data_IF_340113106476
#
_entry.id   IF_340113106476
#
_cell.length_a   1.000
_cell.length_b   1.000
_cell.length_c   1.000
_cell.angle_alpha   90.00
_cell.angle_beta   90.00
_cell.angle_gamma   90.00
#
_symmetry.space_group_name_H-M   'P 1'
#
loop_
_entity.id
_entity.type
_entity.pdbx_description
1 polymer ?
#
# COMPACT_ATOMS: atom_id res chain seq x y z
N UNK A 1 0.73 18.06 -1.85
CA UNK A 1 1.19 17.40 -2.82
C UNK A 1 1.82 18.03 -4.36
N UNK A 2 3.04 18.20 -4.48
CA UNK A 2 3.83 18.69 -5.62
C UNK A 2 4.04 18.42 -6.81
N UNK A 3 3.13 18.88 -7.54
CA UNK A 3 3.02 17.90 -9.19
C UNK A 3 4.22 18.75 -9.91
N UNK A 4 5.55 17.92 -10.32
CA UNK A 4 6.36 17.95 -11.09
C UNK A 4 6.22 18.51 -12.41
N UNK A 5 5.17 18.44 -13.14
CA UNK A 5 4.41 19.25 -13.98
C UNK A 5 4.57 20.21 -14.16
N UNK A 6 3.39 20.98 -12.91
CA UNK A 6 3.38 22.13 -12.73
C UNK A 6 4.35 22.76 -12.17
N UNK A 7 5.46 22.14 -12.03
CA UNK A 7 6.74 23.29 -11.53
C UNK A 7 7.57 23.35 -12.82
N UNK A 8 7.52 22.56 -13.99
CA UNK A 8 8.14 22.79 -15.18
C UNK A 8 7.45 23.72 -16.04
N UNK A 9 6.13 23.76 -15.68
CA UNK A 9 5.27 24.47 -16.69
C UNK A 9 5.11 25.92 -15.51
N UNK A 10 5.54 26.02 -14.71
CA UNK A 10 5.95 27.76 -14.10
C UNK A 10 7.29 28.05 -14.83
N UNK A 11 7.91 27.50 -15.59
CA UNK A 11 9.41 27.74 -16.10
C UNK A 11 9.01 27.53 -17.52
N UNK A 12 8.43 26.83 -18.19
CA UNK A 12 8.53 26.40 -19.30
C UNK A 12 6.85 25.81 -19.93
N UNK A 13 6.28 26.63 -20.87
CA UNK A 13 4.80 26.36 -21.30
C UNK A 13 4.92 25.88 -22.26
N UNK A 14 4.73 24.65 -22.78
CA UNK A 14 4.75 24.54 -24.16
C UNK A 14 3.99 24.69 -25.12
N UNK A 15 4.39 24.82 -26.65
CA UNK A 15 3.40 25.52 -27.24
C UNK A 15 2.05 24.28 -27.48
N UNK A 16 1.38 24.65 -27.35
CA UNK A 16 -0.39 24.28 -27.62
C UNK A 16 -0.35 23.72 -29.22
N UNK A 17 0.29 22.78 -29.67
CA UNK A 17 -0.59 22.57 -30.90
C UNK A 17 -1.59 22.02 -31.64
N UNK A 18 -2.02 23.17 -32.08
CA UNK A 18 -3.46 23.56 -32.32
C UNK A 18 -3.84 22.30 -32.70
N UNK A 19 -4.64 21.52 -31.73
CA UNK A 19 -6.30 20.50 -31.93
C UNK A 19 -6.94 21.88 -32.63
N UNK A 20 -7.15 21.26 -34.31
CA UNK A 20 -8.00 21.67 -35.03
C UNK A 20 -9.19 20.51 -34.38
N UNK A 21 -9.99 22.12 -34.19
CA UNK A 21 -11.61 21.54 -33.42
C UNK A 21 -12.27 20.37 -34.00
N UNK A 22 -12.29 19.36 -34.09
CA UNK A 22 -13.25 18.20 -34.46
C UNK A 22 -13.96 18.30 -34.28
N UNK A 23 -14.92 18.89 -35.57
CA UNK A 23 -16.45 19.37 -36.06
C UNK A 23 -16.99 18.51 -34.88
N UNK A 24 -17.82 19.02 -34.41
CA UNK A 24 -18.67 18.20 -33.14
C UNK A 24 -19.56 17.48 -34.13
N UNK A 25 -19.91 16.05 -34.36
CA UNK A 25 -20.89 15.42 -34.88
C UNK A 25 -22.19 15.49 -34.35
N UNK A 26 -22.85 16.23 -35.22
CA UNK A 26 -24.49 16.58 -35.01
C UNK A 26 -25.08 15.22 -34.77
N UNK A 27 -25.64 15.16 -33.52
CA UNK A 27 -26.28 13.41 -33.11
C UNK A 27 -27.49 13.83 -33.74
N UNK A 28 -28.20 13.30 -34.42
CA UNK A 28 -29.60 13.24 -34.91
C UNK A 28 -30.21 13.01 -33.96
N UNK A 29 -31.92 14.18 -33.80
CA UNK A 29 -32.45 14.28 -32.76
C UNK A 29 -33.29 12.58 -33.02
N UNK A 30 -33.57 12.04 -31.36
CA UNK A 30 -34.39 10.03 -31.43
C UNK A 30 -35.80 10.89 -31.91
N UNK A 31 -36.13 9.66 -32.98
CA UNK A 31 -37.10 9.16 -33.18
C UNK A 31 -38.28 9.76 -31.90
N UNK A 32 -39.34 10.62 -32.47
CA UNK A 32 -40.52 10.83 -31.52
C UNK A 32 -41.35 9.38 -31.57
N UNK A 33 -41.53 8.75 -30.39
CA UNK A 33 -42.38 7.83 -30.12
C UNK A 33 -43.73 8.99 -30.05
N UNK A 34 -44.64 8.45 -30.70
CA UNK A 34 -46.22 8.43 -30.70
C UNK A 34 -47.11 8.27 -29.52
N UNK A 35 -46.97 8.36 -28.66
CA UNK A 35 -47.78 8.00 -27.52
C UNK A 35 -49.46 8.09 -27.37
N UNK A 36 -50.29 6.57 -27.36
CA UNK A 36 -51.64 6.26 -27.16
C UNK A 36 -52.09 6.31 -25.85
N UNK A 37 -52.57 7.56 -25.48
CA UNK A 37 -53.87 7.05 -24.73
C UNK A 37 -54.43 6.62 -23.16
N UNK A 38 -55.13 7.51 -22.29
CA UNK A 38 -55.69 6.49 -21.22
C UNK A 38 -55.36 7.43 -19.98
N UNK A 39 -56.56 7.96 -19.23
CA UNK A 39 -57.38 7.50 -17.87
C UNK A 39 -56.45 8.75 -17.16
N UNK A 40 -57.65 9.53 -16.48
CA UNK A 40 -58.44 10.13 -15.85
C UNK A 40 -57.95 10.01 -14.20
N UNK A 41 -57.44 11.25 -13.73
CA UNK A 41 -58.71 11.60 -12.62
C UNK A 41 -58.12 13.37 -11.94
N UNK A 42 -59.03 13.53 -11.83
CA UNK A 42 -59.02 15.11 -10.93
C UNK A 42 -58.48 15.28 -9.52
N UNK A 43 -58.20 16.28 -8.91
CA UNK A 43 -58.56 16.99 -7.57
C UNK A 43 -58.46 18.19 -7.74
N UNK A 44 -59.06 19.23 -7.72
CA UNK A 44 -58.73 20.49 -7.80
C UNK A 44 -58.58 21.05 -6.44
N UNK A 45 -58.38 22.32 -6.03
CA UNK A 45 -58.70 23.42 -5.75
C UNK A 45 -56.92 24.68 -5.29
N UNK A 46 -57.48 25.71 -6.63
CA UNK A 46 -58.10 26.78 -5.80
C UNK A 46 -57.59 27.60 -5.43
N UNK A 47 -57.39 28.99 -5.55
CA UNK A 47 -57.62 30.15 -4.95
C UNK A 47 -55.98 31.75 -5.44
N UNK A 48 -56.17 32.18 -6.51
CA UNK A 48 -56.67 33.67 -6.31
C UNK A 48 -55.92 34.33 -5.92
N UNK A 49 -55.20 35.22 -7.06
CA UNK A 49 -55.72 36.70 -7.18
C UNK A 49 -54.34 37.68 -7.74
N UNK A 50 -54.92 38.17 -8.69
CA UNK A 50 -54.43 39.66 -9.13
C UNK A 50 -53.68 40.52 -8.72
N UNK A 51 -52.67 40.56 -9.94
CA UNK A 51 -51.97 41.93 -9.64
C UNK A 51 -51.11 42.68 -10.88
N UNK A 52 -51.61 43.74 -11.58
CA UNK A 52 -51.60 43.82 -13.08
C UNK A 52 -50.31 44.67 -12.78
N UNK A 53 -49.18 44.74 -13.22
CA UNK A 53 -48.39 45.95 -13.75
C UNK A 53 -47.76 45.75 -14.76
N UNK A 54 -48.12 46.86 -15.84
CA UNK A 54 -47.01 47.05 -16.70
C UNK A 54 -45.82 48.13 -16.65
N UNK A 55 -44.57 47.48 -16.60
CA UNK A 55 -43.21 48.36 -16.81
C UNK A 55 -42.86 48.11 -17.46
N UNK A 56 -42.46 48.73 -19.05
CA UNK A 56 -41.60 48.93 -19.67
C UNK A 56 -40.41 49.34 -19.08
N UNK A 57 -39.58 48.34 -19.16
CA UNK A 57 -37.69 48.91 -18.92
C UNK A 57 -36.78 48.75 -19.99
N UNK A 58 -36.66 49.64 -20.03
CA UNK A 58 -35.25 49.30 -21.59
C UNK A 58 -34.46 48.31 -20.85
N UNK A 59 -33.63 47.81 -22.27
CA UNK A 59 -32.48 46.78 -22.53
C UNK A 59 -31.40 47.84 -21.83
N UNK A 60 -30.67 46.86 -20.43
CA UNK A 60 -29.67 47.15 -19.94
C UNK A 60 -28.16 47.59 -21.01
N UNK A 61 -27.05 47.90 -21.09
CA UNK A 61 -26.37 48.52 -21.59
C UNK A 61 -25.62 46.68 -21.70
N UNK A 62 -25.22 45.81 -22.46
CA UNK A 62 -24.87 44.68 -22.33
C UNK A 62 -23.18 45.13 -21.92
N UNK A 63 -22.23 44.60 -20.56
CA UNK A 63 -21.02 44.51 -20.67
C UNK A 63 -19.84 44.46 -21.73
N UNK A 64 -19.39 46.14 -22.14
CA UNK A 64 -18.19 45.57 -23.19
C UNK A 64 -17.41 44.22 -22.61
N UNK A 65 -17.78 43.29 -23.34
CA UNK A 65 -16.11 42.08 -22.98
C UNK A 65 -14.47 42.83 -23.64
N UNK A 66 -14.34 43.37 -22.00
CA UNK A 66 -12.91 43.13 -22.08
C UNK A 66 -12.34 42.05 -22.63
N UNK A 67 -11.58 42.28 -24.21
CA UNK A 67 -11.03 41.57 -24.54
C UNK A 67 -9.58 41.54 -23.97
N UNK A 68 -9.55 40.43 -23.27
CA UNK A 68 -8.05 40.52 -22.74
C UNK A 68 -7.04 39.42 -23.74
N UNK A 69 -6.90 40.72 -24.79
CA UNK A 69 -5.63 40.44 -25.65
C UNK A 69 -4.46 39.97 -25.00
N UNK A 70 -4.10 38.90 -24.37
CA UNK A 70 -3.33 38.08 -23.88
C UNK A 70 -2.35 37.68 -24.87
N UNK A 71 -1.48 38.40 -25.76
CA UNK A 71 -0.32 38.15 -26.50
C UNK A 71 0.27 37.34 -25.89
N UNK A 72 0.31 35.87 -25.89
CA UNK A 72 0.85 34.96 -25.50
C UNK A 72 2.24 34.88 -26.37
N UNK A 73 3.26 36.32 -26.39
CA UNK A 73 4.68 35.73 -27.11
C UNK A 73 5.06 34.57 -26.64
N UNK A 74 5.85 33.56 -27.82
CA UNK A 74 6.21 32.39 -27.09
C UNK A 74 7.62 32.79 -26.70
N UNK A 75 7.47 32.36 -25.66
CA UNK A 75 9.14 32.36 -24.59
C UNK A 75 9.94 31.47 -25.67
N UNK A 76 10.89 32.43 -26.02
CA UNK A 76 12.42 31.93 -26.60
C UNK A 76 13.15 30.33 -26.00
N UNK A 77 12.19 30.82 -25.07
CA UNK A 77 12.09 28.57 -24.00
C UNK A 77 11.49 27.81 -24.19
N UNK A 78 10.80 28.32 -25.41
CA UNK A 78 9.41 27.55 -25.45
C UNK A 78 10.37 25.63 -26.58
N UNK A 79 11.71 26.66 -27.78
CA UNK A 79 12.09 25.64 -28.40
C UNK A 79 13.14 24.52 -27.85
N UNK A 80 13.78 25.49 -26.23
CA UNK A 80 14.42 24.42 -25.65
C UNK A 80 14.31 23.17 -25.98
N UNK A 81 15.18 22.21 -26.74
CA UNK A 81 15.27 20.61 -26.90
C UNK A 81 15.28 20.06 -25.55
N UNK A 82 15.92 20.43 -24.57
CA UNK A 82 16.55 20.20 -23.13
C UNK A 82 15.02 20.40 -22.22
N UNK A 83 14.38 21.29 -22.09
CA UNK A 83 13.24 21.96 -21.56
C UNK A 83 12.08 20.73 -22.02
N UNK A 84 11.66 20.66 -23.42
CA UNK A 84 10.92 19.53 -24.03
C UNK A 84 11.08 18.42 -22.97
N UNK A 85 12.44 17.85 -23.23
CA UNK A 85 12.96 16.45 -22.73
C UNK A 85 12.36 16.62 -20.92
N UNK A 86 12.60 17.69 -20.36
CA UNK A 86 12.31 18.01 -18.84
C UNK A 86 11.11 17.75 -18.39
N UNK A 87 10.29 18.40 -19.30
CA UNK A 87 9.13 18.44 -19.35
C UNK A 87 8.35 17.10 -20.18
N UNK A 88 8.98 16.21 -20.57
CA UNK A 88 8.16 14.58 -21.13
C UNK A 88 8.60 14.00 -19.96
N UNK A 89 10.09 14.28 -19.07
CA UNK A 89 10.24 13.20 -17.78
C UNK A 89 8.98 13.11 -16.90
N UNK A 90 9.34 14.91 -16.68
CA UNK A 90 8.25 15.34 -15.64
C UNK A 90 6.63 14.79 -15.21
N UNK A 91 6.25 15.15 -16.85
CA UNK A 91 4.67 14.13 -17.08
C UNK A 91 5.08 12.34 -16.48
N UNK A 92 6.03 11.72 -16.54
CA UNK A 92 6.04 10.50 -16.46
C UNK A 92 6.29 10.35 -14.47
N UNK A 93 6.98 11.53 -14.35
CA UNK A 93 6.55 11.51 -12.24
C UNK A 93 5.45 11.77 -11.83
N UNK A 94 4.58 10.48 -10.73
CA UNK A 94 3.45 11.35 -10.27
C UNK A 94 3.74 12.31 -9.03
N UNK A 95 2.53 13.04 -8.95
CA UNK A 95 2.71 13.96 -7.88
C UNK A 95 3.92 13.18 -6.39
N UNK A 96 4.73 14.48 -6.12
CA UNK A 96 5.07 13.69 -4.80
C UNK A 96 4.28 14.42 -3.91
N UNK A 97 3.57 13.36 -2.54
CA UNK A 97 3.44 13.64 -1.83
C UNK A 97 4.01 13.78 -0.56
N UNK A 98 3.78 14.95 0.35
CA UNK A 98 4.84 15.10 1.61
C UNK A 98 4.46 14.81 2.74
N UNK A 99 4.00 14.36 4.16
CA UNK A 99 3.24 14.28 4.82
C UNK A 99 4.42 14.90 6.02
N UNK A 100 4.04 15.34 7.15
CA UNK A 100 4.37 15.52 8.50
C UNK A 100 3.28 15.90 9.45
N UNK A 101 3.62 15.07 10.70
CA UNK A 101 2.97 15.11 11.17
C UNK A 101 3.66 14.78 13.00
N UNK A 102 3.39 16.04 13.73
CA UNK A 102 3.45 15.70 15.27
C UNK A 102 2.99 16.27 15.97
N UNK A 103 3.24 15.24 17.22
CA UNK A 103 2.03 14.55 18.37
C UNK A 103 3.04 14.68 19.69
N UNK A 104 2.19 15.89 20.49
CA UNK A 104 2.63 15.88 22.06
C UNK A 104 1.41 15.46 22.87
N UNK A 105 2.02 14.40 23.83
CA UNK A 105 1.11 14.22 24.62
C UNK A 105 1.61 14.72 25.97
N UNK A 106 1.00 15.44 27.29
CA UNK A 106 1.74 15.67 28.11
C UNK A 106 0.80 15.64 29.19
N UNK A 107 0.66 14.61 30.61
CA UNK A 107 0.06 14.54 31.23
C UNK A 107 0.64 14.74 32.61
N UNK A 108 -0.24 15.50 33.24
CA UNK A 108 0.04 16.04 34.83
C UNK A 108 -0.30 15.18 35.81
N UNK A 109 0.58 14.99 36.61
CA UNK A 109 -0.77 14.61 38.02
C UNK A 109 -0.13 15.10 39.76
N UNK A 110 -1.47 15.55 40.02
CA UNK A 110 -1.05 16.02 41.24
C UNK A 110 -0.43 17.43 41.20
N UNK A 111 -0.73 18.42 40.08
CA UNK A 111 -0.34 19.39 39.55
C UNK A 111 -0.81 20.71 40.71
N UNK A 112 -0.15 21.05 41.63
CA UNK A 112 -0.52 22.41 42.82
C UNK A 112 -0.51 23.47 42.09
N UNK A 113 -2.35 24.10 41.94
CA UNK A 113 -2.40 25.52 41.95
C UNK A 113 -2.81 25.48 40.12
N UNK A 114 -3.33 26.40 40.05
CA UNK A 114 -4.21 27.36 38.47
C UNK A 114 -2.61 26.55 37.29
N UNK A 115 -3.21 26.23 36.56
CA UNK A 115 -2.29 25.56 35.56
C UNK A 115 -2.77 27.20 34.29
N UNK A 116 -1.16 27.78 34.34
CA UNK A 116 -1.27 28.34 33.16
C UNK A 116 -1.58 28.78 31.72
N UNK A 117 -2.43 29.85 31.72
CA UNK A 117 -3.05 29.82 30.25
C UNK A 117 -2.37 29.18 29.03
N UNK A 118 -0.73 30.01 29.46
CA UNK A 118 -0.07 29.33 27.99
C UNK A 118 0.30 28.06 27.78
N UNK A 119 0.21 27.04 29.24
CA UNK A 119 0.53 25.64 29.15
C UNK A 119 -1.09 25.12 28.64
N UNK A 120 -2.02 25.91 29.00
CA UNK A 120 -3.67 25.03 28.44
C UNK A 120 -3.48 25.39 27.20
N UNK A 121 -3.18 26.38 26.57
CA UNK A 121 -3.62 26.62 24.58
C UNK A 121 -1.82 26.33 24.14
N UNK A 122 -0.86 25.42 24.82
CA UNK A 122 0.04 24.44 24.47
C UNK A 122 1.09 25.66 23.58
N UNK A 123 1.05 26.58 24.36
CA UNK A 123 2.34 27.63 23.77
C UNK A 123 3.36 27.65 24.95
N UNK A 124 3.19 26.80 25.82
CA UNK A 124 4.39 26.39 27.18
C UNK A 124 4.94 25.37 27.34
N UNK A 125 5.81 25.00 26.70
CA UNK A 125 6.28 23.52 27.33
C UNK A 125 5.84 22.84 29.05
N UNK A 126 6.03 23.58 30.16
CA UNK A 126 5.85 23.41 31.43
C UNK A 126 4.80 24.24 31.76
N UNK A 127 4.18 23.63 32.94
CA UNK A 127 3.10 24.18 33.78
C UNK A 127 4.14 25.53 34.71
N UNK A 128 5.30 24.97 35.05
CA UNK A 128 5.88 25.68 36.11
C UNK A 128 5.56 25.66 37.76
N UNK A 129 4.54 24.34 37.72
CA UNK A 129 3.90 24.36 39.34
C UNK A 129 4.67 22.93 39.92
N UNK A 130 4.73 23.07 41.39
CA UNK A 130 4.99 21.73 41.90
C UNK A 130 3.98 20.86 41.86
N UNK A 131 4.40 19.47 42.64
CA UNK A 131 3.43 18.51 42.87
C UNK A 131 3.21 17.94 43.80
N UNK A 132 2.15 17.49 44.21
CA UNK A 132 1.84 16.90 45.70
C UNK A 132 2.60 15.88 45.80
N UNK A 133 2.88 16.00 47.43
CA UNK A 133 3.88 14.91 47.50
C UNK A 133 3.42 12.92 47.83
N UNK A 134 2.08 13.02 47.75
CA UNK A 134 0.83 11.82 47.42
C UNK A 134 1.17 11.09 46.10
N UNK A 135 1.83 11.80 45.09
CA UNK A 135 2.23 11.52 43.75
C UNK A 135 3.56 10.92 43.67
N UNK A 136 4.34 10.90 44.11
CA UNK A 136 5.99 10.82 44.56
C UNK A 136 6.62 10.80 43.13
N UNK A 137 7.27 10.07 42.95
CA UNK A 137 7.53 10.33 41.44
C UNK A 137 6.82 9.72 40.22
N UNK A 138 5.44 9.85 39.99
CA UNK A 138 4.65 9.68 39.44
C UNK A 138 4.05 11.30 38.70
N UNK A 139 5.08 12.12 38.26
CA UNK A 139 4.27 13.40 38.19
C UNK A 139 3.77 13.80 36.69
N UNK A 140 3.33 12.30 35.88
CA UNK A 140 2.92 12.53 34.74
C UNK A 140 3.97 11.76 33.48
N UNK A 141 3.27 11.76 32.31
CA UNK A 141 3.65 11.13 31.45
C UNK A 141 3.91 12.34 30.53
N UNK A 142 4.75 11.99 29.66
CA UNK A 142 5.42 12.67 28.29
C UNK A 142 5.79 12.08 27.33
N UNK A 143 4.71 12.39 26.44
CA UNK A 143 5.09 11.31 24.98
C UNK A 143 5.06 12.38 23.70
N UNK A 144 6.35 12.48 22.58
CA UNK A 144 6.38 13.52 21.59
C UNK A 144 6.39 12.23 20.53
N UNK A 145 5.98 12.25 19.58
CA UNK A 145 6.02 11.43 18.15
C UNK A 145 5.90 12.54 16.87
N UNK A 146 7.28 12.49 15.94
CA UNK A 146 7.39 13.03 15.18
C UNK A 146 7.12 12.26 13.86
N UNK A 147 6.68 11.92 13.20
CA UNK A 147 5.77 11.28 11.42
C UNK A 147 6.53 11.87 10.25
N UNK A 148 7.77 11.81 9.43
CA UNK A 148 7.83 12.29 8.44
C UNK A 148 7.92 11.49 7.31
N UNK A 149 6.83 11.53 6.77
CA UNK A 149 7.12 10.20 5.15
C UNK A 149 6.51 11.29 3.51
N UNK A 150 7.45 10.69 2.48
CA UNK A 150 7.61 11.53 1.40
C UNK A 150 7.01 10.27 0.29
N UNK A 151 6.16 10.35 -0.36
CA UNK A 151 5.68 9.41 -1.58
C UNK A 151 6.01 9.68 -2.45
N UNK A 152 5.90 9.01 -3.88
CA UNK A 152 6.24 9.54 -5.49
C UNK A 152 5.68 8.14 -6.32
N UNK A 153 5.78 8.39 -7.69
CA UNK A 153 5.73 7.46 -8.43
C UNK A 153 6.52 7.82 -10.07
N UNK A 154 6.91 6.99 -11.09
CA UNK A 154 7.52 6.71 -11.81
C UNK A 154 6.62 5.90 -12.93
N UNK A 155 5.98 6.72 -13.88
CA UNK A 155 5.45 5.64 -14.96
C UNK A 155 6.50 5.76 -15.80
N UNK A 156 7.06 4.97 -16.12
CA UNK A 156 8.38 4.82 -17.33
C UNK A 156 8.24 4.94 -18.52
N UNK A 157 7.50 3.54 -18.71
CA UNK A 157 6.38 3.25 -20.16
C UNK A 157 5.14 2.80 -19.95
N UNK A 158 4.04 2.80 -20.86
CA UNK A 158 2.73 2.26 -20.53
C UNK A 158 2.48 0.79 -20.17
N UNK A 159 3.74 0.12 -19.95
CA UNK A 159 3.70 -1.05 -19.18
C UNK A 159 4.24 -1.29 -18.05
N UNK A 160 5.46 -0.40 -17.32
CA UNK A 160 5.79 -0.25 -16.21
C UNK A 160 6.15 1.34 -15.29
N UNK A 161 5.29 1.04 -14.38
CA UNK A 161 5.21 1.76 -12.96
C UNK A 161 5.83 1.21 -12.05
N UNK A 162 6.79 2.67 -11.43
CA UNK A 162 7.52 2.31 -9.90
C UNK A 162 7.13 3.11 -9.26
N UNK A 163 6.68 2.76 -8.05
CA UNK A 163 6.43 3.99 -6.75
C UNK A 163 7.54 3.80 -5.78
N UNK A 164 7.67 4.89 -5.07
CA UNK A 164 8.41 4.86 -3.86
C UNK A 164 8.09 5.75 -2.64
N UNK A 165 8.21 5.26 -1.41
CA UNK A 165 7.75 5.67 -0.35
C UNK A 165 8.85 6.00 0.49
N UNK A 166 8.94 6.74 1.18
CA UNK A 166 10.47 6.96 2.50
C UNK A 166 9.26 7.43 3.80
N UNK A 167 9.89 6.25 4.72
CA UNK A 167 8.73 6.90 5.79
C UNK A 167 10.28 7.30 7.58
N UNK A 168 10.11 7.91 8.01
CA UNK A 168 10.71 8.23 9.30
C UNK A 168 9.48 8.65 10.52
N UNK A 169 9.73 8.18 11.43
CA UNK A 169 9.24 8.23 12.92
C UNK A 169 10.10 8.26 13.88
N UNK A 170 9.69 8.88 15.11
CA UNK A 170 10.77 9.45 16.08
C UNK A 170 9.85 9.43 16.96
N UNK A 171 10.65 8.96 17.80
CA UNK A 171 9.06 8.73 19.50
C UNK A 171 10.39 9.24 20.64
N UNK A 172 9.76 10.10 21.45
CA UNK A 172 10.25 10.25 22.88
C UNK A 172 9.21 9.71 24.03
N UNK A 173 9.68 9.12 25.14
CA UNK A 173 8.33 8.82 25.80
C UNK A 173 9.26 8.84 27.34
N UNK A 174 8.53 9.51 28.06
CA UNK A 174 9.22 9.52 29.80
C UNK A 174 8.07 9.80 30.76
N UNK A 175 7.83 8.85 31.45
CA UNK A 175 7.45 8.20 32.64
C UNK A 175 7.57 9.32 34.29
N UNK A 176 6.75 9.83 34.61
CA UNK A 176 6.89 10.45 35.97
C UNK A 176 8.68 11.13 36.09
N UNK A 177 9.24 11.20 36.58
CA UNK A 177 10.67 11.18 36.90
C UNK A 177 11.91 10.24 36.33
N UNK A 178 11.25 8.71 36.18
CA UNK A 178 11.35 7.77 36.11
C UNK A 178 12.24 7.94 34.55
N UNK A 179 12.87 6.81 33.67
CA UNK A 179 13.72 6.59 32.62
C UNK A 179 13.23 7.15 31.21
N UNK A 180 13.35 8.20 30.40
CA UNK A 180 13.49 8.86 29.63
C UNK A 180 13.79 7.47 28.53
N UNK A 181 13.17 7.12 27.12
CA UNK A 181 13.08 5.92 26.14
C UNK A 181 12.59 6.92 24.55
N UNK A 182 13.59 6.70 24.18
CA UNK A 182 13.34 7.13 22.53
C UNK A 182 13.54 6.51 21.48
N UNK A 183 12.61 6.21 20.50
CA UNK A 183 12.67 5.41 19.27
C UNK A 183 12.92 6.18 18.05
N UNK A 184 13.80 5.60 17.40
CA UNK A 184 13.66 5.91 15.94
C UNK A 184 13.61 4.74 15.02
N UNK A 185 12.37 4.56 13.68
CA UNK A 185 12.16 4.28 12.69
C UNK A 185 11.71 4.87 11.50
N UNK A 186 13.18 4.03 10.41
CA UNK A 186 13.04 4.75 8.83
C UNK A 186 13.15 3.72 8.15
N UNK A 187 12.84 3.88 6.86
CA UNK A 187 13.15 2.86 6.17
C UNK A 187 14.33 3.26 5.57
N UNK A 188 15.24 2.25 4.85
CA UNK A 188 16.50 2.00 5.05
C UNK A 188 16.53 0.43 4.27
N UNK A 189 17.45 0.37 3.19
CA UNK A 189 18.17 -0.72 2.34
C UNK A 189 19.08 -1.33 2.93
N UNK A 190 19.09 -2.42 3.38
CA UNK A 190 20.63 -3.34 3.63
C UNK A 190 20.94 -4.13 2.13
N UNK A 191 22.51 -4.26 2.06
CA UNK A 191 22.49 -4.89 0.96
C UNK A 191 23.23 -6.56 1.10
N UNK A 192 22.08 -7.77 0.43
CA UNK A 192 22.71 -8.99 0.30
C UNK A 192 22.30 -9.30 2.17
N UNK A 193 23.63 -10.27 2.49
CA UNK A 193 22.96 -11.14 4.23
C UNK A 193 23.28 -9.99 5.04
N UNK A 194 24.17 -9.15 4.35
CA UNK A 194 24.79 -8.03 5.46
C UNK A 194 24.17 -6.71 5.68
N UNK A 195 23.34 -6.98 6.77
CA UNK A 195 22.43 -6.07 7.51
C UNK A 195 22.90 -4.49 7.81
N UNK A 196 24.09 -4.83 8.41
CA UNK A 196 25.26 -3.53 8.97
C UNK A 196 25.50 -2.77 7.32
N UNK A 197 25.61 -3.63 6.43
CA UNK A 197 25.97 -2.56 5.41
C UNK A 197 24.65 -1.86 4.21
N UNK A 198 24.37 -0.94 4.95
CA UNK A 198 22.94 -0.27 4.24
C UNK A 198 23.23 1.09 4.55
N UNK A 199 21.80 1.69 3.50
CA UNK A 199 21.55 3.61 3.90
C UNK A 199 20.18 3.28 3.91
N UNK A 200 20.25 4.53 4.80
CA UNK A 200 18.64 5.28 4.60
C UNK A 200 18.07 5.50 3.04
N UNK A 201 16.88 4.42 2.72
CA UNK A 201 16.54 4.70 1.07
C UNK A 201 15.10 4.46 1.17
N UNK A 202 14.08 4.81 0.29
CA UNK A 202 13.01 4.59 -0.13
C UNK A 202 12.80 2.90 -0.45
N UNK A 203 11.69 2.71 0.21
CA UNK A 203 11.08 1.52 -0.20
C UNK A 203 10.51 1.96 -1.74
N UNK A 204 10.34 0.50 -2.56
CA UNK A 204 9.78 1.02 -4.16
C UNK A 204 8.55 -0.13 -4.17
N UNK A 205 8.35 0.03 -5.20
CA UNK A 205 7.32 -1.07 -5.76
C UNK A 205 7.68 -0.97 -7.22
N UNK A 206 7.91 -2.60 -7.73
CA UNK A 206 7.83 -1.88 -9.31
C UNK A 206 7.01 -2.92 -10.09
N UNK A 207 5.54 -2.65 -10.96
CA UNK A 207 4.47 -3.28 -11.55
C UNK A 207 4.94 -3.32 -12.98
N UNK A 208 5.26 -4.37 -13.58
CA UNK A 208 5.30 -4.56 -15.51
C UNK A 208 3.45 -5.30 -16.09
N UNK A 209 2.98 -4.62 -16.26
CA UNK A 209 1.44 -5.31 -17.07
C UNK A 209 2.30 -4.67 -18.78
N UNK A 210 0.71 -5.70 -19.25
CA UNK A 210 1.24 -5.85 -20.71
C UNK A 210 1.88 -6.17 -21.17
N UNK A 211 2.66 -6.89 -20.78
CA UNK A 211 3.77 -7.81 -21.30
C UNK A 211 3.24 -9.20 -22.23
N UNK A 212 1.95 -9.27 -22.37
CA UNK A 212 1.30 -10.24 -23.33
C UNK A 212 0.97 -9.35 -24.79
N UNK A 213 1.72 -8.46 -25.12
CA UNK A 213 1.65 -7.55 -26.08
C UNK A 213 2.86 -8.16 -27.09
N UNK A 214 3.81 -8.58 -26.69
CA UNK A 214 5.20 -9.34 -26.64
C UNK A 214 4.23 -10.38 -28.30
N UNK A 215 5.08 -10.44 -29.35
CA UNK A 215 4.80 -11.59 -30.56
C UNK A 215 4.62 -12.93 -29.86
N UNK A 216 5.91 -13.25 -29.03
CA UNK A 216 5.25 -14.40 -28.04
C UNK A 216 4.32 -14.96 -27.01
N UNK A 217 4.54 -14.01 -26.51
CA UNK A 217 3.35 -14.58 -25.42
C UNK A 217 1.65 -14.13 -25.97
N UNK A 218 1.51 -13.10 -26.96
CA UNK A 218 0.14 -13.28 -27.29
C UNK A 218 -0.44 -14.34 -27.88
N UNK A 219 0.50 -15.44 -28.46
CA UNK A 219 -0.26 -16.60 -28.78
C UNK A 219 -1.02 -17.23 -27.82
N UNK A 220 -0.36 -17.39 -26.21
CA UNK A 220 -0.22 -17.90 -25.25
C UNK A 220 -1.75 -17.15 -24.23
N UNK A 221 -0.80 -15.85 -23.92
CA UNK A 221 -1.29 -15.29 -22.67
C UNK A 221 -2.35 -14.24 -23.07
N UNK A 222 -3.09 -14.34 -22.12
CA UNK A 222 -4.42 -12.83 -22.48
C UNK A 222 -3.89 -11.72 -21.49
N UNK A 223 -3.43 -12.31 -20.67
CA UNK A 223 -2.77 -11.07 -19.23
C UNK A 223 -1.76 -11.76 -18.19
N UNK A 224 -0.26 -10.58 -18.73
CA UNK A 224 0.61 -10.84 -17.92
C UNK A 224 0.60 -9.49 -16.84
N UNK A 225 1.19 -9.88 -15.24
CA UNK A 225 1.65 -8.91 -14.42
C UNK A 225 2.55 -9.36 -13.99
N UNK A 226 3.86 -8.52 -13.64
CA UNK A 226 5.08 -8.73 -12.67
C UNK A 226 4.98 -7.76 -12.07
N UNK A 227 4.80 -8.49 -10.41
CA UNK A 227 5.36 -7.40 -9.61
C UNK A 227 6.16 -7.30 -8.54
N UNK A 228 7.01 -6.52 -8.07
CA UNK A 228 8.59 -6.89 -7.13
C UNK A 228 8.02 -5.71 -6.50
N UNK A 229 8.10 -5.75 -4.96
CA UNK A 229 7.65 -4.63 -3.49
C UNK A 229 8.86 -5.27 -2.82
N UNK A 230 10.03 -4.29 -2.78
CA UNK A 230 10.70 -4.17 -1.36
C UNK A 230 10.69 -2.90 -0.69
N UNK A 231 10.82 -3.49 1.32
CA UNK A 231 10.52 -2.35 2.19
C UNK A 231 11.15 -2.99 3.22
N UNK A 232 12.38 -2.19 3.01
CA UNK A 232 13.65 -2.17 4.47
C UNK A 232 13.10 -1.60 5.42
N UNK A 233 13.16 -1.41 6.74
CA UNK A 233 13.36 -0.38 7.71
C UNK A 233 14.06 -1.05 8.51
N UNK A 234 15.13 0.47 9.20
CA UNK A 234 15.57 0.26 10.42
C UNK A 234 15.02 0.80 11.88
N UNK A 235 15.12 -0.15 12.71
CA UNK A 235 14.36 0.51 14.22
C UNK A 235 15.56 0.38 15.26
N UNK A 236 15.84 1.57 15.80
CA UNK A 236 16.62 1.99 17.01
C UNK A 236 15.75 2.42 18.18
N UNK A 237 16.17 1.93 19.60
CA UNK A 237 15.37 2.55 20.45
C UNK A 237 16.67 2.39 21.57
N UNK A 238 16.60 3.63 22.11
CA UNK A 238 17.70 4.22 23.59
C UNK A 238 16.91 4.33 24.72
N UNK A 239 17.42 4.55 26.12
CA UNK A 239 17.14 4.68 26.85
C UNK A 239 18.21 5.39 28.04
N UNK A 240 17.55 6.39 28.64
CA UNK A 240 18.31 7.16 29.58
C UNK A 240 17.82 7.45 30.97
N UNK A 241 18.61 8.15 31.87
CA UNK A 241 18.09 8.00 33.14
C UNK A 241 17.21 9.54 33.14
N UNK A 242 18.38 10.25 32.85
CA UNK A 242 18.33 11.75 32.55
C UNK A 242 18.55 12.85 31.01
N UNK A 243 18.13 12.80 29.89
CA UNK A 243 18.45 13.48 29.13
C UNK A 243 18.48 14.66 28.31
N UNK A 244 19.69 15.42 28.53
CA UNK A 244 19.41 16.77 28.18
C UNK A 244 20.08 17.76 26.98
N UNK A 245 19.96 16.53 26.10
CA UNK A 245 21.01 16.51 24.71
C UNK A 245 19.55 16.72 23.53
N UNK A 246 20.32 17.25 22.13
CA UNK A 246 19.02 17.54 21.35
C UNK A 246 18.27 15.94 21.21
N UNK A 247 17.16 16.50 20.58
CA UNK A 247 16.20 15.82 20.33
C UNK A 247 16.27 15.25 18.69
N UNK A 248 16.28 14.28 18.95
CA UNK A 248 15.92 13.30 17.38
C UNK A 248 15.66 14.05 16.54
N UNK A 249 15.82 14.46 15.84
CA UNK A 249 15.44 15.20 14.15
C UNK A 249 15.53 14.14 13.03
N UNK A 250 14.50 14.76 11.83
CA UNK A 250 14.99 14.19 10.59
C UNK A 250 16.10 13.83 10.05
N UNK A 251 17.13 15.19 9.89
CA UNK A 251 18.41 15.46 9.23
C UNK A 251 19.40 15.18 10.61
N UNK A 252 19.11 14.66 11.64
CA UNK A 252 20.34 14.11 12.75
C UNK A 252 20.57 13.02 13.26
N UNK A 253 19.29 12.33 12.79
CA UNK A 253 19.46 10.51 13.54
C UNK A 253 20.97 9.76 13.25
N UNK A 254 21.76 10.00 11.70
CA UNK A 254 23.03 9.57 12.28
C UNK A 254 24.23 10.39 13.43
N UNK A 255 24.31 11.46 13.07
CA UNK A 255 24.76 11.94 14.50
C UNK A 255 23.99 11.03 15.66
N UNK A 256 23.02 11.73 16.26
CA UNK A 256 22.26 10.91 17.25
C UNK A 256 22.86 9.47 17.39
N UNK A 257 22.34 8.80 16.52
CA UNK A 257 23.24 7.34 16.89
C UNK A 257 24.75 7.10 17.12
N UNK A 258 25.17 7.34 16.50
CA UNK A 258 26.99 8.13 16.97
C UNK A 258 27.20 8.32 17.98
N UNK A 259 26.33 9.09 18.75
CA UNK A 259 27.09 9.69 19.78
C UNK A 259 26.58 9.38 20.85
N UNK A 260 25.38 8.44 21.18
CA UNK A 260 24.55 8.07 21.83
C UNK A 260 24.18 6.09 22.06
N UNK A 261 25.63 5.74 21.38
CA UNK A 261 25.57 4.34 20.99
C UNK A 261 25.26 3.42 22.42
N UNK A 262 26.14 4.09 23.67
CA UNK A 262 25.83 3.16 24.43
C UNK A 262 24.62 2.84 25.56
N UNK A 263 23.84 3.65 24.83
CA UNK A 263 22.30 4.16 25.84
C UNK A 263 21.46 3.30 24.64
N UNK A 264 22.04 2.86 23.86
CA UNK A 264 21.16 1.77 22.41
C UNK A 264 20.92 0.57 23.42
N UNK A 265 19.17 0.48 23.48
CA UNK A 265 19.43 -0.85 24.16
C UNK A 265 18.85 -2.26 22.95
N UNK A 266 18.38 -1.91 21.65
CA UNK A 266 17.95 -2.53 20.60
C UNK A 266 18.63 -1.75 19.62
N UNK A 267 18.64 -2.32 18.14
CA UNK A 267 18.83 -2.27 17.14
C UNK A 267 18.66 -3.19 16.32
N UNK A 268 17.43 -2.98 15.47
CA UNK A 268 16.70 -4.08 14.07
C UNK A 268 16.81 -3.33 13.26
N UNK A 269 17.10 -4.05 12.33
CA UNK A 269 17.67 -4.09 10.44
C UNK A 269 16.20 -5.24 10.19
N UNK A 270 15.26 -4.61 9.18
CA UNK A 270 14.01 -5.83 8.64
C UNK A 270 13.99 -5.34 7.32
N UNK A 271 14.46 -6.29 6.10
CA UNK A 271 13.87 -6.11 5.06
C UNK A 271 13.15 -7.30 4.60
N UNK A 272 12.03 -6.45 3.84
CA UNK A 272 10.99 -7.27 3.51
C UNK A 272 10.38 -6.82 1.97
N UNK A 273 10.48 -8.12 1.25
CA UNK A 273 10.08 -8.32 -0.11
C UNK A 273 8.44 -9.00 -0.44
N UNK A 274 7.03 -8.39 -0.46
CA UNK A 274 6.27 -9.05 -0.65
C UNK A 274 5.43 -8.21 -1.73
N UNK A 275 5.44 -8.95 -3.08
CA UNK A 275 6.74 -10.02 -3.42
C UNK A 275 8.03 -9.42 -3.81
N UNK A 276 9.07 -10.68 -3.45
CA UNK A 276 10.20 -10.84 -4.72
C UNK A 276 10.17 -11.09 -6.13
N UNK A 277 9.06 -11.92 -6.30
CA UNK A 277 8.68 -11.63 -7.43
C UNK A 277 7.23 -12.38 -7.19
N UNK A 278 6.53 -11.74 -7.71
CA UNK A 278 4.91 -11.68 -8.35
C UNK A 278 4.62 -12.01 -9.59
N UNK A 279 3.87 -13.22 -10.04
CA UNK A 279 3.28 -12.94 -11.38
C UNK A 279 1.96 -13.44 -11.63
N UNK A 280 1.49 -12.89 -12.01
CA UNK A 280 -0.11 -12.74 -12.08
C UNK A 280 -0.53 -12.95 -13.74
N UNK A 281 -0.95 -14.26 -13.78
CA UNK A 281 -1.05 -14.73 -15.42
C UNK A 281 -2.36 -15.45 -15.88
N UNK A 282 -3.46 -14.66 -17.03
CA UNK A 282 -4.15 -15.73 -17.31
C UNK A 282 -3.65 -15.76 -18.94
N UNK A 283 -4.04 -17.45 -19.26
CA UNK A 283 -4.38 -18.00 -20.60
C UNK A 283 -5.43 -17.87 -21.37
N UNK A 284 -5.19 -17.92 -22.28
CA UNK A 284 -6.44 -17.77 -23.36
C UNK A 284 -7.37 -18.97 -22.94
N UNK A 285 -6.85 -20.16 -22.74
CA UNK A 285 -7.83 -21.35 -22.69
C UNK A 285 -8.68 -21.53 -21.41
N UNK A 286 -8.31 -20.18 -20.70
CA UNK A 286 -9.33 -20.09 -19.44
C UNK A 286 -8.69 -20.25 -17.76
N UNK A 287 -6.89 -20.62 -18.05
CA UNK A 287 -6.60 -21.02 -16.92
C UNK A 287 -6.00 -19.63 -16.70
N UNK A 288 -5.69 -19.32 -14.88
CA UNK A 288 -5.43 -18.20 -14.24
C UNK A 288 -4.37 -18.65 -13.30
N UNK A 289 -3.07 -18.19 -12.95
CA UNK A 289 -2.06 -18.94 -12.56
C UNK A 289 -1.36 -17.22 -11.44
N UNK A 290 -1.72 -17.63 -10.68
CA UNK A 290 -0.59 -16.12 -9.60
C UNK A 290 0.18 -17.09 -8.61
N UNK A 291 1.52 -16.94 -8.96
CA UNK A 291 2.40 -17.25 -7.87
C UNK A 291 3.71 -16.07 -7.67
N UNK A 292 3.50 -16.37 -6.19
CA UNK A 292 4.37 -15.30 -5.41
C UNK A 292 5.82 -15.86 -4.61
N UNK A 293 6.98 -15.18 -4.42
CA UNK A 293 7.85 -15.99 -3.50
C UNK A 293 8.13 -14.29 -2.79
N UNK A 294 7.88 -14.42 -1.55
CA UNK A 294 7.94 -13.55 -0.88
C UNK A 294 9.52 -13.93 0.31
N UNK A 295 10.12 -12.64 0.60
CA UNK A 295 11.31 -13.24 1.73
C UNK A 295 11.84 -11.79 2.64
N UNK A 296 11.64 -12.42 3.98
CA UNK A 296 11.70 -11.25 4.85
C UNK A 296 13.41 -11.75 5.59
N UNK A 297 14.06 -10.69 6.08
CA UNK A 297 15.97 -10.77 6.41
C UNK A 297 15.18 -9.93 7.28
N UNK A 298 15.86 -10.06 9.04
CA UNK A 298 15.56 -9.67 10.04
C UNK A 298 16.88 -9.35 10.53
N UNK A 299 17.24 -8.12 11.35
CA UNK A 299 18.35 -8.70 12.55
C UNK A 299 18.46 -8.03 13.66
N UNK A 300 18.23 -8.21 14.77
CA UNK A 300 18.26 -7.43 15.56
C UNK A 300 19.79 -7.79 16.75
N UNK A 301 19.70 -6.66 17.29
CA UNK A 301 20.98 -6.58 18.07
C UNK A 301 20.64 -5.44 19.33
N UNK A 302 20.80 -6.48 20.66
CA UNK A 302 20.32 -5.92 21.61
C UNK A 302 21.57 -5.40 23.08
N UNK A 303 21.26 -4.43 23.45
CA UNK A 303 22.11 -3.86 24.50
C UNK A 303 23.59 -5.02 25.09
N UNK A 304 23.16 -6.23 25.30
CA UNK A 304 24.12 -7.37 25.84
C UNK A 304 24.88 -7.58 24.69
N UNK A 305 24.88 -7.31 23.32
CA UNK A 305 25.82 -7.50 22.54
C UNK A 305 25.63 -8.82 21.85
N UNK A 306 23.93 -9.64 22.39
CA UNK A 306 23.07 -10.90 21.45
C UNK A 306 22.48 -10.32 20.49
N UNK A 307 22.63 -11.06 19.51
CA UNK A 307 22.30 -10.92 18.46
C UNK A 307 21.30 -12.02 17.62
N UNK A 308 20.43 -11.86 17.05
CA UNK A 308 19.29 -12.33 16.18
C UNK A 308 19.14 -12.42 15.01
N UNK A 309 19.20 -13.48 14.02
CA UNK A 309 18.71 -12.98 12.75
C UNK A 309 17.24 -14.43 12.56
N UNK A 310 16.50 -13.51 12.11
CA UNK A 310 15.25 -14.29 11.66
C UNK A 310 15.38 -13.88 9.96
N UNK A 311 14.78 -15.32 9.25
CA UNK A 311 14.83 -15.64 7.96
C UNK A 311 13.39 -16.23 7.54
N UNK A 312 12.55 -15.73 6.37
CA UNK A 312 11.40 -16.08 6.18
C UNK A 312 11.52 -16.05 4.55
N UNK A 313 10.96 -17.12 4.18
CA UNK A 313 10.71 -17.32 2.72
C UNK A 313 9.68 -18.16 2.80
N UNK A 314 8.84 -17.83 1.73
CA UNK A 314 7.46 -18.33 1.08
C UNK A 314 7.11 -18.21 -0.47
N UNK A 315 6.49 -19.26 -0.60
CA UNK A 315 6.45 -19.85 -2.06
C UNK A 315 4.83 -19.62 -2.54
N UNK A 316 3.77 -19.02 -2.71
CA UNK A 316 2.73 -19.36 -2.93
C UNK A 316 2.41 -19.72 -4.68
N UNK A 317 1.32 -20.58 -5.09
CA UNK A 317 1.04 -20.72 -6.20
C UNK A 317 -0.19 -21.12 -6.10
N UNK A 318 -1.33 -20.30 -7.02
CA UNK A 318 -2.45 -20.69 -7.10
C UNK A 318 -3.06 -20.75 -8.90
N UNK A 319 -3.80 -22.03 -9.42
CA UNK A 319 -3.81 -22.13 -10.52
C UNK A 319 -5.40 -22.70 -10.44
N UNK A 320 -6.02 -21.46 -11.30
CA UNK A 320 -7.51 -21.98 -11.34
C UNK A 320 -7.59 -21.97 -12.61
N UNK A 321 -8.50 -23.14 -13.33
CA UNK A 321 -8.93 -23.37 -14.74
C UNK A 321 -10.35 -24.19 -14.34
N UNK A 322 -11.05 -23.22 -15.11
CA UNK A 322 -13.00 -23.19 -15.52
C UNK A 322 -12.90 -23.83 -16.97
N UNK A 323 -13.60 -25.04 -16.94
CA UNK A 323 -14.08 -25.74 -18.11
C UNK A 323 -15.15 -25.53 -18.01
N UNK A 324 -15.95 -24.87 -19.40
CA UNK A 324 -17.13 -24.72 -19.80
C UNK A 324 -17.43 -25.72 -20.79
N UNK A 325 -18.41 -26.51 -21.13
CA UNK A 325 -18.83 -27.26 -21.43
C UNK A 325 -18.69 -28.73 -21.67
N UNK A 326 -19.35 -29.52 -22.58
CA UNK A 326 -19.64 -31.24 -21.84
C UNK A 326 -18.31 -31.43 -22.08
N UNK A 327 -17.55 -32.76 -20.94
CA UNK A 327 -16.30 -33.23 -21.70
C UNK A 327 -16.77 -34.62 -20.63
N UNK A 328 -16.33 -35.91 -21.52
CA UNK A 328 -16.25 -37.72 -21.66
C UNK A 328 -15.07 -37.26 -19.98
N UNK A 329 -15.49 -37.81 -19.22
CA UNK A 329 -14.74 -38.57 -18.12
C UNK A 329 -13.91 -39.66 -18.53
N UNK A 330 -12.88 -39.19 -18.41
CA UNK A 330 -11.65 -41.02 -19.04
C UNK A 330 -11.55 -41.41 -18.24
N UNK A 331 -12.30 -42.36 -17.33
CA UNK A 331 -12.54 -43.61 -16.79
C UNK A 331 -12.93 -44.50 -17.04
N UNK A 332 -12.57 -45.99 -16.89
CA UNK A 332 -13.14 -47.45 -17.77
C UNK A 332 -14.40 -47.95 -16.94
N UNK A 333 -14.75 -46.74 -16.21
CA UNK A 333 -15.95 -47.33 -15.10
C UNK A 333 -17.25 -45.98 -15.75
N UNK A 334 -16.81 -44.86 -16.54
CA UNK A 334 -17.99 -44.41 -16.78
C UNK A 334 -17.60 -43.84 -18.13
N UNK A 335 -17.79 -45.02 -19.03
CA UNK A 335 -17.83 -44.95 -20.49
C UNK A 335 -18.65 -44.28 -21.03
N UNK A 336 -18.40 -42.76 -21.67
CA UNK A 336 -20.00 -42.33 -22.90
C UNK A 336 -20.48 -41.03 -21.66
N UNK A 337 -20.30 -41.09 -20.65
CA UNK A 337 -20.85 -40.03 -19.56
C UNK A 337 -20.37 -38.84 -19.49
N UNK A 338 -21.17 -37.40 -20.41
CA UNK A 338 -20.98 -36.20 -20.32
C UNK A 338 -21.19 -35.76 -19.94
N UNK A 339 -20.01 -35.24 -18.91
CA UNK A 339 -20.32 -34.09 -17.84
C UNK A 339 -20.45 -32.35 -18.74
N UNK A 340 -22.38 -32.01 -18.88
CA UNK A 340 -22.31 -31.21 -19.47
C UNK A 340 -22.40 -29.96 -18.73
N UNK A 341 -22.07 -29.46 -17.54
CA UNK A 341 -22.05 -28.53 -16.48
C UNK A 341 -20.50 -27.64 -17.02
N UNK A 342 -20.44 -26.80 -15.76
CA UNK A 342 -19.09 -26.29 -15.52
C UNK A 342 -18.23 -27.06 -14.37
N UNK A 343 -17.25 -27.04 -14.82
CA UNK A 343 -16.43 -27.64 -13.65
C UNK A 343 -15.06 -26.69 -13.25
N UNK A 344 -14.98 -26.34 -11.70
CA UNK A 344 -13.67 -25.51 -11.58
C UNK A 344 -12.61 -26.50 -11.05
N UNK A 345 -11.71 -26.60 -11.80
CA UNK A 345 -10.38 -27.34 -11.03
C UNK A 345 -9.41 -25.72 -10.50
N UNK A 346 -8.82 -26.18 -9.37
CA UNK A 346 -8.36 -25.17 -8.19
C UNK A 346 -6.95 -26.23 -7.80
N UNK A 347 -5.89 -25.56 -7.97
CA UNK A 347 -4.89 -25.99 -7.59
C UNK A 347 -3.74 -24.52 -6.37
N UNK A 348 -3.73 -25.14 -5.69
CA UNK A 348 -2.39 -24.46 -4.51
C UNK A 348 -1.69 -25.29 -4.08
N UNK A 349 -0.29 -24.07 -4.06
CA UNK A 349 0.81 -24.87 -3.49
C UNK A 349 1.42 -23.65 -2.22
N UNK A 350 1.55 -24.05 -1.32
CA UNK A 350 2.11 -23.09 -0.03
C UNK A 350 3.38 -23.91 0.15
N UNK A 351 4.52 -23.17 0.44
CA UNK A 351 5.77 -23.73 1.12
C UNK A 351 6.27 -22.51 2.08
N UNK A 352 6.07 -22.78 2.84
CA UNK A 352 7.00 -21.46 3.75
C UNK A 352 8.46 -22.02 4.95
N UNK A 353 9.19 -21.38 4.69
CA UNK A 353 10.84 -22.04 5.65
C UNK A 353 11.17 -20.60 6.55
N UNK A 354 10.97 -21.14 7.58
CA UNK A 354 11.56 -19.80 8.85
C UNK A 354 12.58 -20.47 9.61
N UNK A 355 13.56 -19.69 9.52
CA UNK A 355 14.88 -20.24 10.25
C UNK A 355 15.16 -18.85 11.13
N UNK A 356 15.47 -19.14 12.82
CA UNK A 356 16.04 -18.32 13.39
C UNK A 356 17.37 -18.71 13.95
N UNK A 357 18.36 -17.88 13.49
CA UNK A 357 19.77 -17.58 14.06
C UNK A 357 20.19 -16.74 15.12
N UNK A 358 20.65 -17.19 16.43
CA UNK A 358 20.84 -16.45 17.28
C UNK A 358 22.73 -16.82 17.67
N UNK A 359 23.11 -15.66 18.06
CA UNK A 359 24.47 -15.31 18.60
C UNK A 359 24.36 -14.71 20.05
N UNK A 360 24.94 -15.69 21.24
CA UNK A 360 25.21 -14.63 22.29
C UNK A 360 26.21 -14.17 22.48
N UNK A 361 26.58 -13.05 23.39
CA UNK A 361 27.85 -11.98 23.29
C UNK A 361 28.84 -12.61 23.25
N UNK A 362 29.19 -13.22 24.23
CA UNK A 362 30.72 -13.88 23.56
C UNK A 362 30.58 -14.87 23.03
N UNK A 363 30.00 -15.64 21.94
CA UNK A 363 30.18 -16.60 21.55
C UNK A 363 30.41 -15.67 19.97
N UNK A 364 31.34 -16.98 18.95
CA UNK A 364 31.73 -16.43 18.02
C UNK A 364 31.35 -16.87 16.86
N UNK A 365 29.85 -17.82 16.96
CA UNK A 365 29.45 -18.41 15.99
C UNK A 365 27.95 -18.36 16.31
N UNK A 366 27.00 -17.92 15.31
CA UNK A 366 25.13 -18.48 15.50
C UNK A 366 25.09 -20.11 15.20
N UNK A 367 24.34 -20.14 16.68
CA UNK A 367 23.16 -21.38 16.56
C UNK A 367 22.20 -20.79 15.88
N UNK A 368 21.64 -22.11 15.35
CA UNK A 368 20.29 -22.35 14.60
C UNK A 368 19.18 -22.60 15.76
N UNK A 369 18.27 -21.86 16.10
CA UNK A 369 17.37 -21.84 17.36
C UNK A 369 16.42 -22.51 17.15
N UNK A 370 15.82 -22.01 15.57
CA UNK A 370 14.91 -22.94 15.52
C UNK A 370 14.71 -22.56 13.77
N UNK A 371 14.09 -23.94 13.44
CA UNK A 371 14.16 -24.11 11.73
C UNK A 371 12.34 -24.80 11.70
N UNK A 372 12.06 -24.26 10.84
CA UNK A 372 10.35 -25.07 10.06
C UNK A 372 10.56 -25.17 9.06
N UNK A 373 10.18 -25.62 8.42
CA UNK A 373 9.65 -25.70 6.63
C UNK A 373 8.43 -26.84 6.78
N UNK A 374 7.55 -26.23 5.56
CA UNK A 374 6.09 -26.89 5.56
C UNK A 374 5.70 -26.64 4.44
N UNK A 375 5.06 -27.11 3.80
CA UNK A 375 4.33 -27.00 2.16
C UNK A 375 3.14 -27.97 2.17
N UNK A 376 2.39 -27.11 1.63
CA UNK A 376 1.32 -27.58 1.58
C UNK A 376 1.01 -27.67 0.00
N UNK A 377 0.57 -28.95 -0.26
CA UNK A 377 -0.66 -28.91 -1.59
C UNK A 377 -1.87 -29.39 -1.90
N UNK A 378 -3.05 -28.68 -2.63
CA UNK A 378 -3.87 -28.92 -2.23
C UNK A 378 -4.71 -28.97 -4.18
N UNK A 379 -5.92 -29.77 -4.00
CA UNK A 379 -6.25 -29.53 -5.47
C UNK A 379 -7.78 -30.07 -4.98
N UNK A 380 -7.93 -28.83 -6.14
CA UNK A 380 -10.07 -28.93 -5.25
C UNK A 380 -10.57 -28.84 -7.10
N UNK A 381 -11.80 -29.73 -7.13
CA UNK A 381 -12.55 -30.13 -8.03
C UNK A 381 -13.85 -29.98 -7.61
N UNK A 382 -14.43 -29.04 -8.24
CA UNK A 382 -16.20 -28.03 -7.99
C UNK A 382 -16.90 -28.78 -9.31
N UNK A 383 -17.78 -29.42 -9.72
CA UNK A 383 -18.77 -29.66 -10.88
C UNK A 383 -20.35 -28.97 -10.19
N UNK A 384 -20.65 -28.28 -10.96
CA UNK A 384 -22.12 -27.62 -10.48
C UNK A 384 -22.92 -28.83 -11.43
N UNK A 385 -23.86 -29.70 -10.41
CA UNK A 385 -25.01 -30.43 -11.04
C UNK A 385 -26.13 -29.98 -11.65
N UNK A 386 -26.29 -28.29 -11.19
CA UNK A 386 -27.49 -27.98 -11.32
C UNK A 386 -26.88 -26.19 -11.06
N UNK A 387 -27.74 -25.65 -11.04
CA UNK A 387 -28.46 -23.68 -10.62
C UNK A 387 -27.94 -23.93 -9.00
N UNK A 388 -28.53 -25.00 -8.30
CA UNK A 388 -28.99 -25.08 -6.71
C UNK A 388 -27.44 -26.06 -6.47
N UNK A 389 -27.29 -27.16 -6.93
CA UNK A 389 -26.63 -28.32 -6.59
C UNK A 389 -25.08 -27.84 -7.03
N UNK A 390 -24.20 -28.12 -6.25
CA UNK A 390 -22.53 -28.51 -6.14
C UNK A 390 -22.05 -29.44 -5.86
N UNK A 391 -21.33 -30.10 -6.49
CA UNK A 391 -20.20 -30.99 -5.52
C UNK A 391 -18.95 -30.61 -5.54
N UNK A 392 -17.80 -30.98 -4.27
CA UNK A 392 -16.52 -30.76 -4.61
C UNK A 392 -15.61 -32.16 -4.21
N UNK A 393 -14.78 -32.33 -4.90
CA UNK A 393 -13.76 -32.91 -4.29
C UNK A 393 -12.51 -32.42 -3.82
N UNK A 394 -12.47 -32.62 -2.46
CA UNK A 394 -10.97 -31.68 -2.21
C UNK A 394 -9.63 -33.21 -1.79
N UNK A 395 -8.65 -32.55 -1.83
CA UNK A 395 -7.25 -33.49 -1.89
C UNK A 395 -6.36 -32.60 -1.60
N UNK A 396 -5.59 -32.65 -0.20
CA UNK A 396 -4.56 -31.90 0.27
C UNK A 396 -3.65 -33.02 0.72
N UNK A 397 -2.24 -32.36 0.48
CA UNK A 397 -1.16 -32.94 1.31
C UNK A 397 -0.17 -31.96 2.31
N UNK A 398 0.19 -32.42 3.01
CA UNK A 398 0.41 -31.35 4.22
C UNK A 398 1.90 -32.37 4.86
N UNK A 399 3.17 -31.05 4.48
CA UNK A 399 4.53 -31.54 5.57
C UNK A 399 4.71 -30.70 6.24
N UNK A 400 5.19 -30.89 7.54
CA UNK A 400 5.86 -30.11 8.38
C UNK A 400 6.99 -30.53 8.74
N UNK A 401 8.24 -29.79 8.63
CA UNK A 401 9.44 -30.41 9.20
C UNK A 401 10.26 -28.97 10.03
N UNK A 402 10.18 -29.61 11.22
CA UNK A 402 10.41 -28.79 12.06
C UNK A 402 11.88 -29.04 13.38
N UNK A 403 12.88 -28.33 13.59
CA UNK A 403 13.90 -28.53 14.65
C UNK A 403 13.61 -29.73 15.80
N UNK A 404 11.87 -29.08 16.26
CA UNK A 404 11.96 -29.54 17.12
C UNK A 404 10.50 -30.78 17.39
N UNK A 405 9.70 -30.55 16.83
CA UNK A 405 9.07 -31.69 16.62
C UNK A 405 9.07 -32.56 15.63
N UNK A 406 10.35 -32.32 14.79
CA UNK A 406 10.56 -33.61 13.64
C UNK A 406 9.58 -33.21 12.55
N UNK A 407 9.28 -34.53 11.29
CA UNK A 407 8.63 -34.69 10.39
C UNK A 407 7.33 -34.71 10.49
N UNK A 408 6.17 -34.16 10.24
CA UNK A 408 4.88 -34.43 10.68
C UNK A 408 4.10 -34.41 9.26
N UNK A 409 3.47 -35.75 8.63
CA UNK A 409 2.72 -35.62 7.25
C UNK A 409 1.06 -35.65 7.62
N UNK A 410 0.14 -34.96 7.33
CA UNK A 410 -1.43 -35.18 6.64
C UNK A 410 -1.45 -34.92 5.51
N UNK A 411 -2.61 -35.88 5.43
CA UNK A 411 -3.35 -36.10 4.28
C UNK A 411 -4.95 -36.02 4.59
N UNK A 412 -5.29 -35.35 3.57
CA UNK A 412 -6.98 -35.02 3.97
C UNK A 412 -7.55 -35.33 2.48
N UNK A 413 -8.87 -36.36 2.22
CA UNK A 413 -9.07 -36.15 1.25
C UNK A 413 -10.73 -36.24 1.81
N UNK A 414 -11.64 -35.08 1.10
CA UNK A 414 -13.37 -34.81 1.18
C UNK A 414 -14.07 -34.64 0.13
N UNK A 415 -15.20 -34.97 0.27
CA UNK A 415 -16.26 -34.29 -0.35
C UNK A 415 -17.07 -34.03 0.15
N UNK A 416 -17.67 -32.77 -0.71
CA UNK A 416 -18.75 -31.79 0.40
C UNK A 416 -20.11 -32.20 -1.27
N UNK A 417 -21.08 -31.71 -0.67
CA UNK A 417 -22.14 -31.78 -1.18
C UNK A 417 -22.83 -30.06 -1.16
N UNK A 418 -22.82 -28.64 -1.73
CA UNK A 418 -23.75 -27.82 -1.48
C UNK A 418 -24.94 -27.97 -2.10
N UNK A 419 -26.56 -27.45 -1.34
CA UNK A 419 -27.31 -27.27 -1.79
C UNK A 419 -27.54 -26.48 -1.17
N UNK A 420 -28.45 -24.78 -2.43
CA UNK A 420 -28.84 -23.54 -2.73
C UNK A 420 -29.94 -23.81 -2.43
N UNK A 421 -30.78 -23.99 -1.35
CA UNK A 421 -32.21 -23.65 -0.79
C UNK A 421 -32.63 -22.57 -1.26
N UNK A 422 -33.38 -22.36 -2.76
CA UNK A 422 -33.79 -20.39 -2.31
C UNK A 422 -35.29 -21.19 -1.83
N UNK A 423 -35.38 -19.83 -1.02
CA UNK A 423 -37.00 -19.92 -0.53
C UNK A 423 -37.90 -18.87 -1.52
#
# INVERSE_FOLDING_TARGET
SLSPVKLVELIYKPSRGGRVPQRARTVPPPPRTRGSGGGEEKLEEDLDSRGRGRGRTAPAPQPKEIQKKDEDKPSKLADSKILKKVHGWARKVNPINFSYTENVNKTGMGVLGEIPLGYRLGFAQEHGLGHSEQVGSNTGNWDHKRNFSVRSGLNLTRVMSVTFNYAQDVSSNRRGSGLEQRSMSRDYFSYGQHLENGLPFMGWSVRLTGLERNKFLKRFVRTLSLDHVTNGKETRAWQFDQFSGPSIAFFNVDDFIANYQDNERTSRVNMNFSPLIGVTMALKKGVAITMRHNRTLSREESANGGQKIFQDQSYLMTANYTHRGGFSIPFPFFDNYKVNNQVNFTFNFDMNKNRTLQKAQEATKFAETTFTSSWKTGIRLTYSFSKTVSGSMIWEYRENDSKHTGKKIDRDFGFDINLAIRG
#
